data_IF_333001572517
#
_entry.id   IF_333001572517
#
_cell.length_a   1.000
_cell.length_b   1.000
_cell.length_c   1.000
_cell.angle_alpha   90.00
_cell.angle_beta   90.00
_cell.angle_gamma   90.00
#
_symmetry.space_group_name_H-M   'P 1'
#
loop_
_entity.id
_entity.type
_entity.pdbx_description
1 polymer ?
#
# COMPACT_ATOMS: atom_id res chain seq x y z
N UNK A 1 -2.28 -35.72 24.18
CA UNK A 1 -2.47 -34.18 24.44
C UNK A 1 -2.09 -33.98 23.05
N UNK A 2 -3.31 -33.40 22.39
CA UNK A 2 -3.05 -32.38 20.87
C UNK A 2 -2.36 -31.19 20.84
N UNK A 3 -0.90 -31.21 20.37
CA UNK A 3 -0.62 -30.05 19.79
C UNK A 3 -1.30 -28.92 19.42
N UNK A 4 -1.62 -28.08 19.74
CA UNK A 4 -2.41 -26.98 19.49
C UNK A 4 -1.26 -26.16 18.34
N UNK A 5 -0.88 -26.49 17.43
CA UNK A 5 -0.90 -25.71 16.22
C UNK A 5 -1.18 -24.47 16.28
N UNK A 6 -0.85 -23.18 17.44
CA UNK A 6 -0.98 -22.01 17.35
C UNK A 6 -0.73 -21.71 16.24
N UNK A 7 -1.79 -20.72 15.29
CA UNK A 7 -1.53 -20.80 13.60
C UNK A 7 -0.65 -19.14 13.67
N UNK A 8 -0.26 -18.95 14.46
CA UNK A 8 0.37 -17.62 14.57
C UNK A 8 1.70 -17.56 14.22
N UNK A 9 2.43 -17.51 12.88
CA UNK A 9 3.68 -17.24 13.25
C UNK A 9 4.47 -15.88 13.77
N UNK A 10 5.19 -16.30 14.63
CA UNK A 10 6.42 -15.10 15.25
C UNK A 10 6.80 -14.35 14.51
N UNK A 11 6.11 -13.54 14.02
CA UNK A 11 7.13 -12.33 13.30
C UNK A 11 8.27 -12.09 13.54
N UNK A 12 9.44 -12.02 12.70
CA UNK A 12 10.61 -11.83 13.35
C UNK A 12 11.26 -10.82 12.77
N UNK A 13 10.38 -10.23 11.91
CA UNK A 13 11.18 -9.10 11.00
C UNK A 13 11.05 -7.78 11.78
N UNK A 14 11.51 -6.43 11.60
CA UNK A 14 11.50 -5.14 12.12
C UNK A 14 10.22 -5.01 11.02
N UNK A 15 9.61 -3.95 11.87
CA UNK A 15 8.29 -3.07 11.39
C UNK A 15 8.87 -2.01 10.58
N UNK A 16 9.77 -1.25 11.27
CA UNK A 16 10.91 -0.34 10.07
C UNK A 16 11.32 -0.17 9.60
N UNK A 17 12.18 -0.67 9.62
CA UNK A 17 13.16 -1.27 8.48
C UNK A 17 13.29 -2.31 7.59
N UNK A 18 12.59 -3.64 7.98
CA UNK A 18 12.36 -4.80 7.30
C UNK A 18 13.58 -5.82 7.54
N UNK A 19 14.24 -5.48 8.32
CA UNK A 19 15.79 -6.24 9.04
C UNK A 19 15.37 -7.39 9.77
N UNK A 20 15.97 -8.73 9.28
CA UNK A 20 15.63 -9.65 9.57
C UNK A 20 15.84 -9.84 11.49
N UNK A 21 15.22 -10.11 12.44
CA UNK A 21 15.50 -10.75 14.05
C UNK A 21 15.46 -11.69 14.36
N UNK A 22 15.24 -13.14 13.69
CA UNK A 22 15.11 -13.92 13.87
C UNK A 22 15.54 -14.84 15.57
N UNK A 23 17.15 -14.19 15.71
CA UNK A 23 17.36 -14.25 16.60
C UNK A 23 17.19 -13.40 17.89
N UNK A 24 16.53 -12.75 17.75
CA UNK A 24 16.39 -11.92 18.50
C UNK A 24 15.38 -12.11 19.70
N UNK A 25 14.99 -11.35 21.04
CA UNK A 25 13.93 -11.53 21.87
C UNK A 25 12.62 -10.65 21.70
N UNK A 26 11.31 -10.15 21.78
CA UNK A 26 10.22 -9.23 21.52
C UNK A 26 11.17 -8.30 23.08
N UNK A 27 11.23 -6.86 21.99
CA UNK A 27 11.58 -5.81 22.98
C UNK A 27 13.23 -5.47 22.70
N UNK A 28 13.65 -6.51 21.87
CA UNK A 28 15.33 -5.94 21.26
C UNK A 28 14.88 -4.78 20.50
N UNK A 29 16.21 -4.59 21.19
CA UNK A 29 16.20 -2.88 19.75
C UNK A 29 16.75 -3.84 18.19
N UNK A 30 16.24 -2.78 17.30
CA UNK A 30 16.92 -3.45 16.06
C UNK A 30 18.27 -2.51 15.41
N UNK A 31 19.37 -3.17 15.08
CA UNK A 31 20.18 -2.92 15.18
C UNK A 31 20.83 -1.85 14.35
N UNK A 32 19.76 -1.60 13.23
CA UNK A 32 19.97 -0.93 12.35
C UNK A 32 19.14 0.90 12.01
N UNK A 33 17.69 0.50 13.08
CA UNK A 33 16.90 1.97 13.40
C UNK A 33 16.89 1.86 14.80
N UNK A 34 17.47 0.96 15.14
CA UNK A 34 17.33 0.83 16.83
C UNK A 34 15.79 0.99 17.68
N UNK A 35 14.43 0.65 16.55
CA UNK A 35 13.07 0.39 17.18
C UNK A 35 12.98 -0.67 17.69
N UNK A 36 12.02 -0.52 18.53
CA UNK A 36 12.32 -2.19 19.49
C UNK A 36 11.10 -3.05 18.44
N UNK A 37 12.07 -4.37 18.82
CA UNK A 37 11.08 -5.40 18.10
C UNK A 37 9.58 -5.87 18.56
N UNK A 38 8.76 -5.42 17.70
CA UNK A 38 7.37 -5.77 17.88
C UNK A 38 6.42 -7.22 17.51
N UNK A 39 6.41 -7.85 18.27
CA UNK A 39 5.86 -9.72 18.15
C UNK A 39 4.47 -9.27 18.02
N UNK A 40 3.84 -8.30 18.17
CA UNK A 40 1.97 -8.15 18.27
C UNK A 40 1.72 -9.08 16.30
N UNK A 41 0.63 -9.35 16.33
CA UNK A 41 -0.20 -9.70 14.80
C UNK A 41 0.25 -8.86 13.99
N UNK A 42 0.92 -9.52 12.81
CA UNK A 42 0.22 -8.10 11.67
C UNK A 42 -1.48 -7.99 11.16
N UNK A 43 -1.75 -6.74 11.13
CA UNK A 43 -3.25 -6.73 10.57
C UNK A 43 -3.63 -7.84 9.56
N UNK A 44 -4.25 -8.72 10.10
CA UNK A 44 -5.12 -9.42 8.84
C UNK A 44 -5.58 -9.14 7.97
N UNK A 45 -5.83 -9.49 6.83
CA UNK A 45 -5.66 -9.06 5.62
C UNK A 45 -5.35 -7.85 5.10
N UNK A 46 -4.35 -7.38 5.51
CA UNK A 46 -4.15 -5.82 5.14
C UNK A 46 -2.57 -5.80 4.01
N UNK A 47 -2.75 -7.07 3.96
CA UNK A 47 -1.81 -7.58 3.04
C UNK A 47 -2.64 -7.36 1.62
N UNK A 48 -3.83 -8.22 1.71
CA UNK A 48 -4.46 -8.88 0.52
C UNK A 48 -5.04 -7.28 -0.26
N UNK A 49 -5.56 -6.75 0.72
CA UNK A 49 -6.18 -5.41 0.57
C UNK A 49 -4.86 -3.86 0.18
N UNK A 50 -3.46 -4.54 0.61
CA UNK A 50 -2.64 -3.55 -0.01
C UNK A 50 -2.35 -4.32 -1.22
N UNK A 51 -2.01 -5.58 -1.58
CA UNK A 51 -2.17 -6.03 -3.24
C UNK A 51 -3.70 -5.46 -4.18
N UNK A 52 -4.40 -5.57 -3.85
CA UNK A 52 -6.12 -5.09 -4.42
C UNK A 52 -5.40 -3.49 -4.59
N UNK A 53 -5.41 -2.71 -4.01
CA UNK A 53 -5.02 -1.52 -3.70
C UNK A 53 -4.20 -1.06 -5.30
N UNK A 54 -2.91 -1.84 -4.73
CA UNK A 54 -1.91 -1.41 -5.98
C UNK A 54 -2.49 -1.95 -7.62
N UNK A 55 -3.44 -3.02 -7.58
CA UNK A 55 -3.80 -3.63 -8.81
C UNK A 55 -5.14 -2.58 -8.94
N UNK A 56 -5.62 -1.97 -8.53
CA UNK A 56 -6.12 -0.68 -8.85
C UNK A 56 -5.80 0.53 -9.34
N UNK A 57 -4.81 1.11 -8.84
CA UNK A 57 -4.16 2.36 -9.10
C UNK A 57 -3.63 1.69 -10.78
N UNK A 58 -3.05 0.43 -10.88
CA UNK A 58 -2.40 0.04 -12.34
C UNK A 58 -3.52 0.41 -13.19
N UNK A 59 -4.83 -0.29 -12.65
CA UNK A 59 -5.81 -0.24 -13.44
C UNK A 59 -6.34 1.02 -13.92
N UNK A 60 -6.31 2.22 -12.82
CA UNK A 60 -6.60 3.51 -12.99
C UNK A 60 -5.54 4.19 -13.89
N UNK A 61 -4.71 4.04 -14.36
CA UNK A 61 -3.41 4.50 -15.23
C UNK A 61 -3.66 3.87 -16.83
N UNK A 62 -3.83 2.49 -16.57
CA UNK A 62 -4.08 1.99 -18.06
C UNK A 62 -5.11 2.36 -18.58
N UNK A 63 -6.47 3.18 -18.02
CA UNK A 63 -7.88 3.49 -17.98
C UNK A 63 -7.98 4.79 -18.26
N UNK A 64 -6.86 5.98 -17.91
CA UNK A 64 -7.27 7.37 -17.93
C UNK A 64 -6.81 7.82 -19.03
N UNK A 65 -6.10 7.44 -20.01
CA UNK A 65 -6.09 8.12 -21.05
C UNK A 65 -7.35 7.90 -22.17
N UNK A 66 -7.82 6.68 -21.88
CA UNK A 66 -9.68 6.51 -22.67
C UNK A 66 -10.43 6.73 -22.32
N UNK A 67 -10.78 7.29 -21.21
CA UNK A 67 -11.71 7.24 -20.49
C UNK A 67 -11.61 7.95 -18.86
N UNK A 68 -10.92 9.17 -18.94
CA UNK A 68 -10.86 9.74 -17.38
C UNK A 68 -11.92 9.89 -16.01
N UNK A 69 -13.06 9.87 -16.16
CA UNK A 69 -14.27 9.82 -15.37
C UNK A 69 -14.08 8.03 -14.85
N UNK A 70 -14.31 7.57 -15.29
CA UNK A 70 -14.16 5.93 -14.95
C UNK A 70 -12.79 5.60 -14.05
N UNK A 71 -11.27 6.25 -14.29
CA UNK A 71 -10.12 6.06 -13.77
C UNK A 71 -10.50 6.80 -12.47
N UNK A 72 -11.01 7.70 -12.36
CA UNK A 72 -11.69 8.42 -10.42
C UNK A 72 -12.50 7.20 -10.23
N UNK A 73 -13.38 6.31 -10.49
CA UNK A 73 -14.32 5.51 -9.80
C UNK A 73 -12.86 4.05 -8.98
N UNK A 74 -11.70 3.91 -9.53
CA UNK A 74 -10.72 3.01 -9.56
C UNK A 74 -9.76 3.30 -8.11
N UNK A 75 -9.53 5.01 -8.50
CA UNK A 75 -8.73 5.56 -7.21
C UNK A 75 -9.49 5.76 -6.26
N UNK A 76 -10.70 6.10 -5.76
CA UNK A 76 -11.16 6.26 -4.77
C UNK A 76 -11.36 5.09 -3.81
N UNK A 77 -11.46 3.69 -4.06
CA UNK A 77 -11.66 2.40 -3.38
C UNK A 77 -10.26 2.25 -3.04
N UNK A 78 -9.12 2.36 -4.09
CA UNK A 78 -7.63 2.59 -4.08
C UNK A 78 -7.40 2.96 -2.63
N UNK A 79 -7.42 4.23 -2.28
CA UNK A 79 -7.16 5.50 -1.47
C UNK A 79 -8.03 4.68 -0.48
N UNK A 80 -9.51 4.75 -0.64
CA UNK A 80 -10.13 4.48 1.16
C UNK A 80 -9.57 2.97 1.04
N UNK A 81 -9.15 2.25 0.65
CA UNK A 81 -8.64 0.76 1.07
C UNK A 81 -7.49 1.29 1.93
N UNK A 82 -6.37 1.90 2.02
CA UNK A 82 -5.61 2.50 2.72
C UNK A 82 -5.75 3.20 3.63
N UNK A 83 -6.35 4.31 3.83
CA UNK A 83 -6.46 5.29 4.95
C UNK A 83 -7.94 4.73 5.68
N UNK A 84 -8.93 3.90 5.20
CA UNK A 84 -9.67 3.38 6.14
C UNK A 84 -9.54 1.84 7.34
N UNK A 85 -8.20 1.50 6.69
CA UNK A 85 -7.53 0.93 7.51
C UNK A 85 -6.68 1.74 9.28
N UNK A 86 -7.50 2.19 10.15
CA UNK A 86 -7.51 2.98 11.20
C UNK A 86 -7.10 2.06 12.28
N UNK A 87 -6.13 0.98 12.08
CA UNK A 87 -5.96 0.04 13.16
C UNK A 87 -6.38 0.59 14.45
N UNK A 88 -6.92 -0.23 15.74
CA UNK A 88 -7.28 0.42 16.71
C UNK A 88 -5.55 0.03 17.11
N UNK A 89 -4.73 1.09 18.05
CA UNK A 89 -3.63 1.04 17.72
C UNK A 89 -2.99 -0.27 18.80
N UNK A 90 -3.62 -0.30 19.51
CA UNK A 90 -3.32 -1.52 20.72
C UNK A 90 -2.97 -3.17 20.38
N UNK A 91 -3.84 -3.41 19.05
CA UNK A 91 -3.68 -5.09 19.35
C UNK A 91 -2.99 -5.52 18.02
N UNK A 92 -2.78 -4.75 17.11
CA UNK A 92 -2.03 -5.22 15.95
C UNK A 92 -0.72 -4.42 15.41
N UNK A 93 0.13 -5.26 14.68
CA UNK A 93 1.18 -4.42 14.15
C UNK A 93 0.81 -4.32 12.76
N UNK A 94 1.80 -3.10 11.68
CA UNK A 94 1.68 -2.98 10.66
C UNK A 94 2.99 -3.28 10.03
N UNK A 95 2.97 -4.47 9.40
CA UNK A 95 4.54 -4.72 8.43
C UNK A 95 5.01 -4.14 7.40
N UNK A 96 6.58 -3.86 7.62
CA UNK A 96 7.11 -2.98 6.85
C UNK A 96 6.99 -3.52 5.22
N UNK A 97 6.22 -4.12 4.79
CA UNK A 97 6.23 -4.23 3.25
C UNK A 97 5.10 -3.83 2.99
N UNK A 98 3.91 -3.33 4.40
CA UNK A 98 2.59 -2.93 4.08
C UNK A 98 2.68 -1.34 3.85
N UNK A 99 3.80 -0.95 4.63
CA UNK A 99 4.00 0.33 4.52
C UNK A 99 4.63 1.05 3.58
N UNK A 100 6.01 0.53 3.46
CA UNK A 100 6.36 0.17 1.60
C UNK A 100 5.29 0.43 1.22
N UNK A 101 4.25 -0.59 0.45
CA UNK A 101 3.32 -0.48 -0.35
C UNK A 101 2.48 0.81 -0.33
N UNK A 102 2.23 1.40 1.00
CA UNK A 102 1.34 2.61 1.04
C UNK A 102 2.22 3.50 0.47
N UNK A 103 3.28 3.65 0.72
CA UNK A 103 3.92 4.74 0.35
C UNK A 103 4.47 4.70 -1.64
N UNK A 104 4.21 3.47 -1.82
CA UNK A 104 4.24 3.01 -3.44
C UNK A 104 2.54 3.84 -3.89
N UNK A 105 1.88 3.73 -3.21
CA UNK A 105 0.57 4.09 -3.66
C UNK A 105 0.16 5.61 -3.40
N UNK A 106 0.76 6.09 -2.82
CA UNK A 106 0.29 7.85 -2.60
C UNK A 106 1.82 8.20 -3.95
N UNK A 107 2.69 7.50 -3.88
CA UNK A 107 3.37 7.66 -5.43
C UNK A 107 2.79 7.30 -6.69
N UNK A 108 2.15 6.78 -6.72
CA UNK A 108 1.47 6.46 -7.75
C UNK A 108 -0.04 7.12 -8.52
N UNK A 109 -0.54 7.98 -6.83
CA UNK A 109 -1.46 8.87 -6.87
C UNK A 109 -1.09 9.82 -7.63
N UNK A 110 0.11 10.88 -7.21
CA UNK A 110 0.67 11.51 -7.54
C UNK A 110 1.08 11.53 -9.14
N UNK A 111 1.81 10.79 -9.63
CA UNK A 111 1.84 10.18 -10.82
C UNK A 111 0.93 10.26 -11.95
N UNK A 112 0.01 9.28 -11.42
CA UNK A 112 -1.55 9.63 -12.19
C UNK A 112 -2.24 10.73 -12.55
N UNK A 113 -2.65 11.94 -11.31
CA UNK A 113 -2.55 13.13 -11.12
C UNK A 113 -1.99 13.96 -12.06
N UNK A 114 -0.29 13.47 -12.28
CA UNK A 114 0.37 14.48 -13.50
C UNK A 114 -0.09 14.08 -14.59
N UNK A 115 0.34 12.74 -14.87
CA UNK A 115 -0.20 12.25 -16.30
C UNK A 115 -2.10 12.92 -16.76
N UNK A 116 -2.46 13.04 -15.78
CA UNK A 116 -3.98 13.24 -15.84
C UNK A 116 -4.14 15.11 -16.10
N UNK A 117 -2.98 15.69 -15.44
CA UNK A 117 -2.51 17.30 -15.97
C UNK A 117 -2.39 17.59 -17.44
N UNK A 118 -1.15 16.73 -17.27
CA UNK A 118 -0.55 16.88 -18.69
C UNK A 118 -1.55 16.15 -19.91
N UNK A 119 -2.69 15.44 -19.75
CA UNK A 119 -3.49 15.00 -20.92
C UNK A 119 -4.43 16.49 -21.06
N UNK A 120 -4.45 17.15 -19.85
CA UNK A 120 -5.76 18.61 -20.00
C UNK A 120 -4.78 19.55 -20.60
N UNK A 121 -3.50 19.58 -20.56
CA UNK A 121 -2.61 20.33 -20.88
C UNK A 121 -2.37 20.41 -22.40
N UNK A 122 -2.26 18.90 -22.79
CA UNK A 122 -2.29 18.54 -24.57
C UNK A 122 -3.37 18.61 -25.13
N UNK A 123 -4.35 18.36 -24.51
CA UNK A 123 -5.68 19.07 -25.09
C UNK A 123 -5.82 20.19 -25.36
N UNK A 124 -5.84 21.03 -24.99
CA UNK A 124 -5.31 22.71 -25.06
C UNK A 124 -4.41 23.16 -25.97
N UNK A 125 -2.97 22.71 -26.07
CA UNK A 125 -2.53 22.71 -27.07
C UNK A 125 -2.39 21.93 -28.50
N UNK A 126 -3.12 20.79 -28.58
CA UNK A 126 -3.86 19.91 -29.88
C UNK A 126 -5.00 19.41 -29.54
N UNK A 127 -5.99 19.81 -29.64
CA UNK A 127 -7.51 19.35 -29.84
C UNK A 127 -7.77 18.39 -30.40
N UNK A 128 -6.85 18.04 -31.78
CA UNK A 128 -7.62 16.92 -32.57
C UNK A 128 -7.08 15.66 -31.87
N UNK A 129 -6.04 15.97 -31.03
CA UNK A 129 -4.95 14.77 -30.13
C UNK A 129 -6.54 13.97 -29.26
N UNK A 130 -7.44 14.67 -28.61
CA UNK A 130 -8.15 14.16 -28.39
C UNK A 130 -9.45 13.54 -28.97
N UNK A 131 -9.55 14.03 -30.23
CA UNK A 131 -10.49 13.91 -31.01
C UNK A 131 -10.76 12.31 -31.79
N UNK A 132 -9.61 11.69 -31.66
CA UNK A 132 -9.77 10.10 -32.01
C UNK A 132 -11.04 9.03 -31.24
N UNK A 133 -11.18 9.72 -30.27
CA UNK A 133 -12.52 9.14 -29.39
C UNK A 133 -14.02 9.62 -29.55
#
# INVERSE_FOLDING_TARGET
>A
MPIQKHPFTQVFTCHACGYDMHDRAGGDRCPECDTPLNTRHDLPGAESRSKRAVVYMIFAMVISPIVPPIAFGFIYPAIATVYWLKPKKTDFRIAYHITKRRKLIEILVYVWFFEFLAMMWLDEIWPPFMEWW
#
